data_IF_135181352185
#
_entry.id   IF_135181352185
#
_cell.length_a   1.000
_cell.length_b   1.000
_cell.length_c   1.000
_cell.angle_alpha   90.00
_cell.angle_beta   90.00
_cell.angle_gamma   90.00
#
_symmetry.space_group_name_H-M   'P 1'
#
loop_
_entity.id
_entity.type
_entity.pdbx_description
1 polymer ?
#
# COMPACT_ATOMS: atom_id res chain seq x y z
N UNK A 1 38.58 21.02 1.16
CA UNK A 1 36.96 20.08 0.63
C UNK A 1 37.52 19.46 -0.40
N UNK A 2 37.82 18.53 -0.15
CA UNK A 2 38.22 17.64 -1.69
C UNK A 2 36.52 17.72 -2.61
N UNK A 3 37.06 17.33 -4.15
CA UNK A 3 35.85 17.60 -5.05
C UNK A 3 34.98 16.26 -4.74
N UNK A 4 35.38 15.39 -3.88
CA UNK A 4 34.29 14.04 -3.40
C UNK A 4 33.12 14.95 -2.33
N UNK A 5 33.93 15.40 -1.38
CA UNK A 5 33.09 15.91 -0.10
C UNK A 5 32.13 16.86 -0.55
N UNK A 6 32.68 17.89 -2.15
CA UNK A 6 31.58 18.77 -2.37
C UNK A 6 30.63 18.32 -3.25
N UNK A 7 31.01 17.54 -3.85
CA UNK A 7 29.75 16.57 -4.81
C UNK A 7 28.80 15.71 -3.42
N UNK A 8 29.12 15.19 -2.59
CA UNK A 8 28.74 14.64 -1.63
C UNK A 8 27.17 15.53 -1.34
N UNK A 9 27.88 16.61 -0.25
CA UNK A 9 27.11 17.55 -0.09
C UNK A 9 25.99 18.43 -1.20
N UNK A 10 26.83 17.99 -2.48
CA UNK A 10 25.72 18.55 -3.87
C UNK A 10 24.22 17.88 -3.86
N UNK A 11 25.03 16.38 -3.59
CA UNK A 11 23.96 15.38 -3.76
C UNK A 11 22.85 15.06 -2.54
N UNK A 12 23.17 15.56 -1.26
CA UNK A 12 22.57 15.55 -0.22
C UNK A 12 21.96 16.88 0.20
N UNK A 13 22.64 18.16 -0.55
CA UNK A 13 21.48 19.33 -1.21
C UNK A 13 20.37 19.61 -2.03
N UNK A 14 21.03 18.21 -2.88
CA UNK A 14 19.34 18.33 -4.15
C UNK A 14 18.45 17.21 -4.35
N UNK A 15 18.92 16.33 -2.52
CA UNK A 15 17.74 15.68 -2.38
C UNK A 15 16.55 16.28 -1.80
N UNK A 16 15.56 15.83 -2.85
CA UNK A 16 14.19 16.41 -2.36
C UNK A 16 13.41 15.68 -1.27
N UNK A 17 13.66 14.62 -0.68
CA UNK A 17 12.87 13.66 -0.07
C UNK A 17 13.84 14.62 1.62
N UNK A 18 14.93 14.98 1.72
CA UNK A 18 15.25 15.84 2.81
C UNK A 18 14.97 17.25 3.03
N UNK A 19 14.43 17.85 1.95
CA UNK A 19 14.23 19.03 1.91
C UNK A 19 12.48 19.50 2.42
N UNK A 20 11.84 17.95 1.45
CA UNK A 20 10.84 17.79 2.02
C UNK A 20 10.16 17.55 3.59
N UNK A 21 11.38 17.04 4.10
CA UNK A 21 11.35 16.50 5.78
C UNK A 21 11.27 18.04 6.33
N UNK A 22 12.11 18.46 5.89
CA UNK A 22 12.77 19.67 6.62
C UNK A 22 11.21 21.04 6.37
N UNK A 23 10.47 20.73 5.77
CA UNK A 23 9.45 21.33 5.14
C UNK A 23 8.08 20.77 5.81
N UNK A 24 8.09 19.52 6.38
CA UNK A 24 7.03 18.85 7.23
C UNK A 24 7.60 19.20 8.79
N UNK A 25 8.79 19.64 9.15
CA UNK A 25 9.03 19.51 10.27
C UNK A 25 8.48 21.21 10.41
N UNK A 26 8.78 22.47 9.50
CA UNK A 26 8.58 23.23 9.56
C UNK A 26 6.96 23.90 9.46
N UNK A 27 6.84 23.07 9.54
CA UNK A 27 4.80 23.29 9.08
C UNK A 27 3.96 22.74 9.53
N UNK A 28 4.54 21.65 10.70
CA UNK A 28 4.13 19.80 11.54
C UNK A 28 3.13 19.97 10.50
N UNK A 29 3.27 19.04 9.61
CA UNK A 29 2.66 18.69 8.42
C UNK A 29 2.93 17.31 8.77
N UNK A 30 2.01 16.36 8.83
CA UNK A 30 2.06 15.07 8.42
C UNK A 30 3.11 14.55 7.39
N UNK A 31 3.90 13.48 7.02
CA UNK A 31 4.19 13.05 5.94
C UNK A 31 3.41 12.17 5.01
N UNK A 32 4.02 11.95 3.99
CA UNK A 32 2.75 11.15 3.04
C UNK A 32 2.44 9.87 2.86
N UNK A 33 3.66 9.61 3.71
CA UNK A 33 3.13 7.93 4.18
C UNK A 33 2.62 8.04 4.88
N UNK A 34 2.62 8.72 6.63
CA UNK A 34 1.33 8.55 7.44
C UNK A 34 0.13 9.35 6.70
N UNK A 35 0.08 10.14 5.98
CA UNK A 35 -1.27 10.68 5.29
C UNK A 35 -2.13 9.51 4.36
N UNK A 36 -1.41 9.13 3.70
CA UNK A 36 -1.84 7.89 3.04
C UNK A 36 -2.11 6.69 3.84
N UNK A 37 -1.43 5.99 5.02
CA UNK A 37 -2.18 5.35 6.05
C UNK A 37 -3.01 5.57 6.46
N UNK A 38 -3.14 6.52 6.97
CA UNK A 38 -4.52 7.49 7.58
C UNK A 38 -5.72 7.15 6.67
N UNK A 39 -5.89 7.61 5.65
CA UNK A 39 -6.41 7.31 4.36
C UNK A 39 -6.82 5.76 4.44
N UNK A 40 -5.99 4.42 4.14
CA UNK A 40 -6.05 3.47 3.92
C UNK A 40 -6.90 3.12 5.96
N UNK A 41 -6.65 3.43 6.75
CA UNK A 41 -7.43 3.25 7.95
C UNK A 41 -8.80 3.68 7.87
N UNK A 42 -9.04 5.22 7.02
CA UNK A 42 -10.39 5.18 7.10
C UNK A 42 -11.15 4.59 6.04
N UNK A 43 -10.34 3.94 5.15
CA UNK A 43 -11.47 3.11 4.11
C UNK A 43 -11.52 1.64 4.43
N UNK A 44 -10.28 1.13 5.52
CA UNK A 44 -10.69 0.19 5.75
C UNK A 44 -11.93 -0.11 6.60
N UNK A 45 -12.66 1.14 7.33
CA UNK A 45 -13.89 1.12 7.79
C UNK A 45 -15.35 0.57 7.06
N UNK A 46 -14.96 0.72 6.13
CA UNK A 46 -15.68 0.64 5.04
C UNK A 46 -15.82 -1.02 5.00
N UNK A 47 -14.86 -2.29 5.30
CA UNK A 47 -15.11 -3.67 5.60
C UNK A 47 -16.53 -4.20 6.47
N UNK A 48 -16.96 -4.97 6.05
CA UNK A 48 -18.32 -5.52 6.57
C UNK A 48 -17.60 -7.14 7.60
N UNK A 49 -16.44 -7.00 7.72
CA UNK A 49 -15.54 -8.48 8.02
C UNK A 49 -15.87 -8.11 9.77
N UNK A 50 -16.12 -8.72 10.91
CA UNK A 50 -16.10 -7.95 12.27
C UNK A 50 -15.25 -8.58 12.90
N UNK A 51 -13.81 -8.99 12.47
CA UNK A 51 -12.73 -9.92 13.04
C UNK A 51 -11.72 -8.72 12.28
N UNK A 52 -11.44 -8.91 10.96
CA UNK A 52 -10.32 -8.21 10.20
C UNK A 52 -10.48 -7.31 9.19
N UNK A 53 -10.77 -5.89 9.56
CA UNK A 53 -10.88 -4.59 8.91
C UNK A 53 -8.73 -4.27 7.89
N UNK A 54 -9.23 -4.28 6.61
CA UNK A 54 -8.17 -4.29 6.13
C UNK A 54 -8.40 -3.64 5.46
N UNK A 55 -7.68 -1.91 4.95
CA UNK A 55 -7.85 -0.79 4.05
C UNK A 55 -6.52 -0.71 3.28
N UNK A 56 -6.57 -0.38 1.89
CA UNK A 56 -5.69 -0.16 1.12
C UNK A 56 -5.84 0.79 0.24
N UNK A 57 -4.36 1.66 -0.18
CA UNK A 57 -4.62 2.93 -0.78
C UNK A 57 -3.39 2.84 -1.98
N UNK A 58 -3.53 2.85 -3.19
CA UNK A 58 -2.77 2.57 -4.21
C UNK A 58 -2.16 4.06 -4.70
N UNK A 59 -1.00 4.56 -4.63
CA UNK A 59 -0.65 5.94 -4.73
C UNK A 59 0.02 6.09 -6.43
N UNK A 60 0.40 6.74 -6.81
CA UNK A 60 1.17 7.65 -7.86
C UNK A 60 1.35 8.92 -7.67
N UNK A 61 3.04 9.42 -7.53
CA UNK A 61 3.68 10.46 -7.96
C UNK A 61 2.74 11.35 -6.94
N UNK A 62 2.86 10.67 -5.80
CA UNK A 62 1.96 11.58 -4.26
C UNK A 62 0.36 11.63 -4.94
N UNK A 63 -0.33 11.00 -5.61
CA UNK A 63 -1.59 10.94 -6.10
C UNK A 63 -2.25 9.81 -5.82
N UNK A 64 -3.30 10.00 -5.15
CA UNK A 64 -4.04 8.50 -4.65
C UNK A 64 -4.79 8.03 -6.06
N UNK A 65 -4.99 7.39 -6.78
CA UNK A 65 -5.26 6.66 -7.90
C UNK A 65 -6.11 5.66 -7.47
N UNK A 66 -6.31 4.28 -6.24
CA UNK A 66 -7.19 3.85 -6.34
C UNK A 66 -7.21 3.19 -4.92
N UNK A 67 -8.23 3.13 -3.74
CA UNK A 67 -8.70 2.42 -2.51
C UNK A 67 -9.51 1.60 -2.48
N UNK A 68 -8.85 0.15 -1.42
CA UNK A 68 -9.81 -0.83 -1.36
C UNK A 68 -9.60 -0.99 0.05
N UNK A 69 -10.48 -2.03 0.18
CA UNK A 69 -11.27 -2.82 1.54
C UNK A 69 -11.20 -4.11 1.35
N UNK A 70 -10.68 -5.04 2.09
CA UNK A 70 -11.11 -6.65 2.18
C UNK A 70 -12.65 -6.36 2.11
N UNK A 71 -13.31 -6.82 1.15
CA UNK A 71 -14.87 -6.98 0.85
C UNK A 71 -15.43 -7.97 -0.31
N UNK A 72 -16.77 -7.71 -0.74
CA UNK A 72 -17.53 -8.29 -1.71
C UNK A 72 -17.13 -7.87 -2.97
N UNK A 73 -17.08 -8.36 -3.77
CA UNK A 73 -17.12 -7.90 -5.68
C UNK A 73 -18.10 -7.02 -5.82
N UNK A 74 -18.02 -5.65 -6.51
CA UNK A 74 -18.46 -5.05 -7.27
C UNK A 74 -20.00 -5.59 -7.88
N UNK A 75 -21.27 -5.00 -7.24
CA UNK A 75 -22.52 -5.51 -7.37
C UNK A 75 -22.62 -6.80 -7.19
N UNK A 76 -21.68 -7.88 -6.25
CA UNK A 76 -22.28 -8.99 -5.98
C UNK A 76 -23.74 -9.05 -5.43
N UNK A 77 -24.46 -10.21 -5.61
CA UNK A 77 -25.81 -9.90 -4.77
C UNK A 77 -25.79 -11.25 -3.97
N UNK A 78 -24.64 -12.23 -3.85
CA UNK A 78 -24.95 -13.37 -2.88
C UNK A 78 -24.41 -13.16 -1.62
N UNK A 79 -25.49 -13.63 0.14
CA UNK A 79 -24.58 -12.95 0.75
C UNK A 79 -24.56 -14.13 1.61
N UNK A 80 -23.17 -14.03 1.94
CA UNK A 80 -22.73 -15.28 2.72
C UNK A 80 -22.02 -14.78 4.17
N UNK A 81 -22.22 -15.74 5.18
CA UNK A 81 -21.61 -15.48 6.53
C UNK A 81 -20.61 -14.69 7.16
N UNK A 82 -20.04 -13.65 7.10
CA UNK A 82 -19.18 -12.87 7.07
C UNK A 82 -18.61 -13.57 9.12
N UNK A 83 -19.06 -14.67 9.89
CA UNK A 83 -18.29 -15.07 10.99
C UNK A 83 -17.90 -16.57 10.02
N UNK A 84 -17.98 -17.02 9.16
CA UNK A 84 -17.28 -18.42 8.96
C UNK A 84 -16.36 -18.15 7.57
N UNK A 85 -15.33 -19.47 7.73
CA UNK A 85 -14.50 -19.49 6.89
C UNK A 85 -15.20 -19.28 5.68
N UNK A 86 -16.62 -19.69 5.01
CA UNK A 86 -16.82 -19.24 3.54
C UNK A 86 -16.67 -18.01 3.07
N UNK A 87 -16.39 -17.03 3.78
CA UNK A 87 -16.32 -15.52 3.44
C UNK A 87 -14.80 -15.80 2.51
N UNK A 88 -14.09 -16.87 2.75
CA UNK A 88 -13.20 -16.55 1.98
C UNK A 88 -13.02 -17.07 0.47
N UNK A 89 -13.80 -17.58 0.21
CA UNK A 89 -14.28 -17.84 -0.89
C UNK A 89 -15.22 -16.89 -1.96
N UNK A 90 -15.44 -15.86 -1.11
CA UNK A 90 -15.88 -14.60 -1.85
C UNK A 90 -15.73 -12.88 -1.82
N UNK A 91 -14.53 -13.05 -0.90
CA UNK A 91 -13.88 -11.80 -0.58
C UNK A 91 -12.67 -11.30 -1.14
N UNK A 92 -12.91 -10.23 -1.75
CA UNK A 92 -11.51 -9.39 -2.57
C UNK A 92 -10.44 -8.82 -1.26
N UNK A 93 -9.27 -9.61 -1.24
CA UNK A 93 -8.57 -8.57 -0.49
C UNK A 93 -7.76 -7.18 -0.65
N UNK A 94 -8.33 -6.05 0.22
CA UNK A 94 -7.89 -4.99 0.28
C UNK A 94 -7.22 -4.06 -1.03
N UNK A 95 -5.74 -4.99 -1.24
CA UNK A 95 -4.86 -4.59 -2.24
C UNK A 95 -5.51 -5.21 -3.57
N UNK A 96 -6.39 -6.22 -3.50
CA UNK A 96 -6.51 -6.49 -4.94
C UNK A 96 -7.71 -5.63 -5.62
N UNK A 97 -8.33 -5.30 -4.61
CA UNK A 97 -9.82 -4.13 -4.55
C UNK A 97 -9.28 -2.89 -4.69
N UNK A 98 -8.09 -2.28 -4.26
CA UNK A 98 -7.46 -0.94 -4.56
C UNK A 98 -6.61 -1.30 -6.05
N UNK A 99 -6.08 -1.72 -6.41
CA UNK A 99 -5.78 -2.23 -8.11
C UNK A 99 -6.89 -2.36 -8.78
N UNK A 100 -8.03 -3.07 -8.62
CA UNK A 100 -9.03 -3.62 -9.15
C UNK A 100 -9.85 -1.91 -9.60
N UNK A 101 -9.72 -1.02 -8.32
CA UNK A 101 -10.56 0.46 -8.60
C UNK A 101 -9.65 1.05 -9.06
N UNK A 102 -8.15 0.74 -9.14
CA UNK A 102 -7.56 1.94 -9.91
C UNK A 102 -7.85 1.51 -11.69
N UNK A 103 -7.68 0.03 -12.32
CA UNK A 103 -7.77 -0.41 -13.22
C UNK A 103 -9.38 0.10 -13.98
N UNK A 104 -10.40 -0.18 -12.72
CA UNK A 104 -11.54 -0.03 -13.36
C UNK A 104 -11.80 1.52 -13.86
N UNK A 105 -11.35 2.44 -12.83
CA UNK A 105 -11.17 3.69 -13.42
C UNK A 105 -10.37 4.34 -14.43
N UNK A 106 -9.29 3.43 -14.81
CA UNK A 106 -8.37 3.45 -16.58
C UNK A 106 -7.18 4.14 -15.27
N UNK A 107 -7.08 4.03 -14.63
CA UNK A 107 -5.55 4.19 -14.26
C UNK A 107 -4.30 3.42 -14.21
N UNK A 108 -3.33 3.93 -14.44
CA UNK A 108 -2.21 3.40 -14.86
C UNK A 108 -1.40 2.93 -13.73
N UNK A 109 -1.49 1.67 -13.21
CA UNK A 109 -0.88 1.07 -11.85
C UNK A 109 0.48 0.43 -11.89
N UNK A 110 1.13 0.64 -13.18
CA UNK A 110 2.49 0.18 -12.86
C UNK A 110 3.30 1.86 -11.99
N UNK A 111 4.54 1.41 -11.21
CA UNK A 111 5.47 2.26 -11.05
C UNK A 111 4.62 2.93 -10.02
N UNK A 112 4.04 2.32 -9.27
CA UNK A 112 2.85 3.01 -7.92
C UNK A 112 3.33 1.79 -6.77
N UNK A 113 2.96 2.73 -5.78
CA UNK A 113 3.31 2.67 -4.68
C UNK A 113 1.80 1.85 -3.77
N UNK A 114 1.29 1.17 -2.47
CA UNK A 114 0.46 0.96 -1.96
C UNK A 114 0.79 1.00 -0.60
N UNK A 115 -0.17 1.50 0.36
CA UNK A 115 -0.40 1.44 1.60
C UNK A 115 -1.53 1.00 2.05
N UNK A 116 -0.73 -0.14 3.14
CA UNK A 116 -1.88 -1.21 3.30
C UNK A 116 -1.62 -1.48 5.34
N UNK A 117 -3.01 -1.43 5.34
CA UNK A 117 -3.18 -1.78 7.33
C UNK A 117 -2.49 -2.86 7.59
N UNK A 118 -2.47 -3.95 6.64
CA UNK A 118 -2.05 -5.01 7.23
C UNK A 118 -1.24 -5.99 6.19
N UNK A 119 0.13 -6.42 6.41
CA UNK A 119 0.42 -6.57 5.04
C UNK A 119 0.38 -7.67 3.79
N UNK A 120 0.33 -7.67 3.12
CA UNK A 120 0.21 -9.03 1.89
C UNK A 120 0.13 -9.71 2.32
N UNK A 121 -0.72 -10.87 2.25
CA UNK A 121 -0.51 -11.99 2.15
C UNK A 121 0.92 -12.97 0.22
N UNK A 122 0.94 -14.11 0.70
CA UNK A 122 1.53 -14.82 -0.58
C UNK A 122 1.12 -14.34 -1.77
N UNK A 123 -0.64 -14.29 -1.87
CA UNK A 123 -1.07 -14.34 -3.46
C UNK A 123 -1.22 -13.09 -3.88
N UNK A 124 -1.77 -12.02 -2.68
CA UNK A 124 -1.50 -10.55 -2.84
C UNK A 124 -0.17 -9.95 -3.35
N UNK A 125 1.05 -10.20 -3.05
CA UNK A 125 2.18 -9.84 -3.13
C UNK A 125 2.60 -10.25 -4.36
N UNK A 126 1.92 -11.36 -5.07
CA UNK A 126 2.39 -11.87 -6.38
C UNK A 126 1.59 -11.10 -7.15
N UNK A 127 0.81 -10.37 -6.82
CA UNK A 127 -0.22 -9.80 -8.07
C UNK A 127 0.50 -8.69 -8.03
N UNK A 128 0.90 -7.82 -6.94
CA UNK A 128 0.86 -6.69 -7.07
C UNK A 128 2.11 -7.08 -7.79
N UNK A 129 3.21 -7.33 -7.51
CA UNK A 129 4.69 -7.57 -8.13
C UNK A 129 4.47 -7.47 -9.68
N UNK A 130 3.42 -8.22 -10.07
CA UNK A 130 2.35 -8.92 -11.62
C UNK A 130 2.12 -7.04 -12.37
N UNK A 131 1.53 -6.07 -11.61
CA UNK A 131 1.10 -5.12 -11.27
C UNK A 131 2.15 -3.97 -11.87
N UNK A 132 3.57 -4.49 -11.51
CA UNK A 132 4.38 -3.39 -11.44
C UNK A 132 4.58 -2.00 -10.43
N UNK A 133 3.53 -2.87 -9.26
CA UNK A 133 4.17 -1.59 -8.01
C UNK A 133 5.49 -2.14 -7.28
N UNK A 134 5.55 -1.30 -7.03
CA UNK A 134 7.05 -0.78 -6.64
C UNK A 134 7.57 -1.38 -5.01
N UNK A 135 6.66 -0.22 -4.34
CA UNK A 135 6.76 -0.05 -2.64
C UNK A 135 5.24 -0.61 -2.55
N UNK A 136 5.65 -1.26 -1.26
CA UNK A 136 4.04 -1.91 0.00
C UNK A 136 4.59 -1.13 1.30
N UNK A 137 3.49 -0.22 1.53
CA UNK A 137 4.39 0.09 3.25
C UNK A 137 2.92 -0.50 3.81
N UNK A 138 3.09 -0.78 5.26
CA UNK A 138 2.61 -1.60 5.91
C UNK A 138 2.54 -1.44 7.34
N UNK A 139 1.65 -1.42 8.19
CA UNK A 139 2.02 -1.23 9.58
C UNK A 139 1.82 -2.51 10.31
N UNK A 140 0.88 -3.91 10.40
CA UNK A 140 0.88 -5.40 11.07
C UNK A 140 1.42 -6.42 9.83
N UNK A 141 2.24 -7.18 10.31
CA UNK A 141 2.17 -8.34 9.57
C UNK A 141 1.12 -9.35 9.58
N UNK A 142 0.82 -10.12 8.60
CA UNK A 142 -0.47 -10.93 8.57
C UNK A 142 0.26 -11.93 8.43
N UNK A 143 -0.16 -13.03 9.03
CA UNK A 143 0.84 -14.76 9.37
C UNK A 143 0.92 -14.88 7.80
N UNK A 144 1.74 -15.82 8.29
CA UNK A 144 2.69 -16.39 6.77
C UNK A 144 3.58 -15.19 6.40
N UNK A 145 3.85 -14.03 7.26
CA UNK A 145 4.84 -12.87 6.59
C UNK A 145 5.89 -13.52 6.00
N UNK A 146 6.75 -14.19 6.16
CA UNK A 146 8.01 -14.44 5.95
C UNK A 146 7.92 -15.17 4.17
N UNK A 147 6.62 -15.94 4.13
CA UNK A 147 6.68 -16.23 2.77
C UNK A 147 6.58 -15.09 1.72
N UNK A 148 5.80 -14.05 2.23
CA UNK A 148 5.31 -12.91 1.69
C UNK A 148 6.50 -12.07 1.38
N UNK A 149 7.69 -11.86 2.76
CA UNK A 149 9.01 -10.81 2.49
C UNK A 149 9.60 -12.25 1.67
N UNK A 150 10.23 -13.22 1.75
CA UNK A 150 11.06 -14.33 0.44
C UNK A 150 10.23 -14.07 -0.88
N UNK A 151 9.61 -13.92 -1.23
CA UNK A 151 8.76 -13.47 -2.48
C UNK A 151 9.17 -12.32 -2.75
N UNK A 152 8.76 -11.34 -2.20
CA UNK A 152 9.49 -9.63 -2.30
C UNK A 152 11.13 -9.53 -2.76
N UNK A 153 11.62 -10.43 -1.68
CA UNK A 153 13.56 -10.54 -1.49
C UNK A 153 13.82 -10.99 -2.88
N UNK A 154 12.81 -11.74 -3.44
CA UNK A 154 13.40 -11.96 -5.12
C UNK A 154 12.38 -11.41 -6.00
N UNK A 155 12.21 -9.97 -6.17
CA UNK A 155 11.59 -9.60 -6.88
C UNK A 155 12.02 -7.41 -7.21
N UNK A 156 11.79 -7.23 -7.51
CA UNK A 156 11.87 -5.66 -7.40
C UNK A 156 10.98 -4.83 -6.88
N UNK A 157 9.87 -5.48 -5.90
CA UNK A 157 9.25 -4.52 -5.13
C UNK A 157 10.05 -4.74 -3.28
N UNK A 158 9.56 -3.33 -2.85
CA UNK A 158 10.16 -2.82 -1.74
C UNK A 158 9.17 -3.43 -0.52
N UNK A 159 9.09 -3.87 0.29
CA UNK A 159 8.10 -4.11 1.75
C UNK A 159 9.10 -3.27 2.94
N UNK A 160 7.91 -2.30 3.67
CA UNK A 160 8.77 -0.72 4.25
C UNK A 160 7.55 -1.09 5.71
N UNK A 161 8.07 -1.77 6.77
CA UNK A 161 6.98 -1.41 7.70
C UNK A 161 7.29 -0.03 8.30
N UNK A 162 5.98 0.82 8.90
CA UNK A 162 5.94 1.98 9.04
C UNK A 162 5.59 2.09 10.53
#
# INVERSE_FOLDING_TARGET
MDNRELDMLIDALNDESHFEDLENERYNRPSWQDTFMEVAHVISKRSKDPHTKVGAVLTKNKCIIGTGYNGDPRNFRYSFNWNTPEKYDYVIHAEMNALANACYNGCQVKDSEIYVTLSPCNKCILQLIQFGVKKVYYLKEYKDFELTKKIADNSDIELIKL
#
